data_IF_850795387249
#
_entry.id   IF_850795387249
#
_cell.length_a   1.000
_cell.length_b   1.000
_cell.length_c   1.000
_cell.angle_alpha   90.00
_cell.angle_beta   90.00
_cell.angle_gamma   90.00
#
_symmetry.space_group_name_H-M   'P 1'
#
loop_
_entity.id
_entity.type
_entity.pdbx_description
1 polymer ?
#
# COMPACT_ATOMS: atom_id res chain seq x y z
N UNK A 1 -18.23 -36.81 -2.87
CA UNK A 1 -18.88 -37.00 -1.11
C UNK A 1 -18.90 -35.70 -0.75
N UNK A 2 -20.10 -35.60 0.55
CA UNK A 2 -20.38 -34.35 0.87
C UNK A 2 -19.77 -34.60 2.46
N UNK A 3 -18.81 -33.45 2.51
CA UNK A 3 -17.92 -33.42 3.83
C UNK A 3 -18.48 -33.27 4.91
N UNK A 4 -19.59 -32.01 4.79
CA UNK A 4 -20.57 -31.20 5.74
C UNK A 4 -21.45 -31.53 5.74
N UNK A 5 -22.25 -31.87 6.81
CA UNK A 5 -23.63 -32.67 7.38
C UNK A 5 -24.44 -31.11 7.42
N UNK A 6 -24.31 -30.40 7.62
CA UNK A 6 -24.80 -28.84 7.63
C UNK A 6 -24.32 -28.19 6.62
N UNK A 7 -25.55 -27.34 5.91
CA UNK A 7 -24.64 -26.03 5.63
C UNK A 7 -24.13 -24.90 6.40
N UNK A 8 -22.89 -23.91 6.08
CA UNK A 8 -22.61 -23.85 6.55
C UNK A 8 -23.24 -21.80 7.34
N UNK A 9 -23.15 -21.51 8.56
CA UNK A 9 -24.21 -20.38 8.67
C UNK A 9 -23.43 -19.09 9.13
N UNK A 10 -22.83 -19.17 10.00
CA UNK A 10 -22.12 -18.52 10.66
C UNK A 10 -20.43 -18.44 10.50
N UNK A 11 -20.07 -19.36 9.27
CA UNK A 11 -18.68 -19.50 9.12
C UNK A 11 -18.53 -19.13 7.47
N UNK A 12 -17.35 -18.29 7.43
CA UNK A 12 -16.70 -18.83 5.95
C UNK A 12 -15.23 -19.64 5.19
N UNK A 13 -15.39 -20.54 6.63
CA UNK A 13 -14.49 -21.28 6.28
C UNK A 13 -15.18 -22.96 6.72
N UNK A 14 -14.67 -24.01 6.40
CA UNK A 14 -14.62 -25.25 6.50
C UNK A 14 -13.45 -25.97 7.00
N UNK A 15 -13.22 -26.81 7.80
CA UNK A 15 -12.04 -27.86 8.02
C UNK A 15 -12.41 -29.12 7.84
N UNK A 16 -11.57 -29.65 6.87
CA UNK A 16 -11.63 -31.26 6.16
C UNK A 16 -10.64 -31.77 7.01
N UNK A 17 -10.60 -33.16 7.48
CA UNK A 17 -9.79 -33.56 8.05
C UNK A 17 -9.09 -34.90 7.17
N UNK A 18 -8.89 -34.07 5.73
CA UNK A 18 -8.34 -34.98 4.68
C UNK A 18 -6.78 -35.47 4.92
N UNK A 19 -6.27 -36.76 4.96
CA UNK A 19 -4.76 -36.68 5.53
C UNK A 19 -4.61 -37.45 4.30
N UNK A 20 -4.84 -37.38 2.98
CA UNK A 20 -4.79 -38.42 2.20
C UNK A 20 -3.19 -38.11 0.90
N UNK A 21 -3.22 -38.21 0.64
CA UNK A 21 -1.57 -38.40 -0.45
C UNK A 21 -2.38 -38.44 -1.98
N UNK A 22 -3.57 -38.40 -2.49
CA UNK A 22 -4.12 -38.66 -3.80
C UNK A 22 -4.72 -37.31 -3.88
N UNK A 23 -4.52 -36.61 -5.24
CA UNK A 23 -5.53 -35.27 -5.94
C UNK A 23 -7.04 -35.46 -5.37
N UNK A 24 -7.63 -34.22 -4.62
CA UNK A 24 -8.70 -34.14 -4.19
C UNK A 24 -9.46 -32.87 -4.96
N UNK A 25 -10.64 -33.20 -5.83
CA UNK A 25 -11.45 -31.76 -6.14
C UNK A 25 -12.28 -31.47 -5.20
N UNK A 26 -12.28 -29.93 -4.14
CA UNK A 26 -13.16 -29.86 -3.46
C UNK A 26 -14.07 -28.98 -3.82
N UNK A 27 -14.88 -29.11 -4.13
CA UNK A 27 -16.50 -28.18 -4.70
C UNK A 27 -17.30 -27.38 -3.23
N UNK A 28 -17.13 -26.34 -3.74
CA UNK A 28 -18.42 -25.32 -2.43
C UNK A 28 -19.47 -24.96 -3.18
N UNK A 29 -20.74 -25.05 -2.54
CA UNK A 29 -21.70 -24.51 -3.13
C UNK A 29 -22.66 -23.82 -2.53
N UNK A 30 -23.61 -22.59 -2.95
CA UNK A 30 -23.91 -21.83 -2.32
C UNK A 30 -25.72 -22.53 -2.38
N UNK A 31 -26.10 -22.54 -0.89
CA UNK A 31 -27.12 -22.82 -0.59
C UNK A 31 -28.63 -22.74 -1.70
N UNK A 32 -28.27 -21.30 -1.66
CA UNK A 32 -29.07 -20.51 -2.74
C UNK A 32 -28.44 -19.80 -3.77
N UNK A 33 -28.99 -20.42 -5.37
CA UNK A 33 -28.54 -20.17 -6.94
C UNK A 33 -27.48 -21.16 -7.38
N UNK A 34 -27.28 -20.83 -8.18
CA UNK A 34 -26.63 -21.85 -8.79
C UNK A 34 -24.60 -21.37 -9.03
N UNK A 35 -24.54 -21.32 -7.63
CA UNK A 35 -22.98 -20.26 -7.93
C UNK A 35 -22.01 -21.48 -7.19
N UNK A 36 -21.43 -22.33 -7.90
CA UNK A 36 -20.44 -23.10 -7.35
C UNK A 36 -19.15 -22.84 -7.78
N UNK A 37 -18.06 -23.30 -6.89
CA UNK A 37 -16.54 -22.86 -7.15
C UNK A 37 -15.50 -24.10 -6.34
N UNK A 38 -14.62 -24.31 -7.17
CA UNK A 38 -13.83 -25.84 -7.14
C UNK A 38 -12.55 -25.61 -6.99
N UNK A 39 -11.68 -26.07 -6.32
CA UNK A 39 -10.76 -26.10 -5.83
C UNK A 39 -9.77 -27.66 -5.39
N UNK A 40 -9.04 -27.70 -7.02
CA UNK A 40 -7.91 -29.57 -6.98
C UNK A 40 -7.20 -28.93 -6.01
N UNK A 41 -7.12 -29.68 -5.39
CA UNK A 41 -6.21 -29.97 -3.90
C UNK A 41 -5.04 -31.06 -4.41
N UNK A 42 -3.39 -30.78 -4.67
CA UNK A 42 -2.67 -31.77 -5.77
C UNK A 42 -2.68 -32.70 -4.49
N UNK A 43 -2.06 -33.70 -5.37
CA UNK A 43 -1.79 -35.18 -4.85
C UNK A 43 -0.36 -34.64 -3.75
N UNK A 44 -0.08 -35.10 -2.68
CA UNK A 44 0.79 -34.40 -1.47
C UNK A 44 0.69 -33.29 -1.49
N UNK A 45 -0.49 -32.37 -1.57
CA UNK A 45 0.08 -30.76 -1.40
C UNK A 45 -0.21 -31.03 0.21
N UNK A 46 1.22 -29.68 0.46
CA UNK A 46 1.13 -29.64 2.09
C UNK A 46 -0.05 -29.18 2.96
N UNK A 47 -0.80 -29.90 4.12
CA UNK A 47 -1.50 -29.50 4.75
C UNK A 47 -1.49 -28.25 5.58
N UNK A 48 -2.50 -27.48 5.88
CA UNK A 48 -2.99 -26.22 6.24
C UNK A 48 -2.09 -24.92 5.04
N UNK A 49 -1.23 -25.23 4.25
CA UNK A 49 -0.48 -24.03 3.41
C UNK A 49 -0.68 -24.46 1.87
N UNK A 50 -0.17 -23.35 1.05
CA UNK A 50 -0.31 -23.77 -0.76
C UNK A 50 1.35 -22.84 -0.89
N UNK A 51 2.10 -24.32 -0.94
CA UNK A 51 3.68 -23.57 -1.27
C UNK A 51 3.83 -23.05 -2.89
N UNK A 52 4.15 -21.66 -3.03
CA UNK A 52 4.21 -21.07 -4.17
C UNK A 52 5.78 -20.69 -4.68
N UNK A 53 6.53 -21.60 -5.61
CA UNK A 53 7.98 -20.92 -5.71
C UNK A 53 7.80 -19.93 -6.62
N UNK A 54 8.55 -18.99 -6.27
CA UNK A 54 8.96 -17.91 -6.27
C UNK A 54 10.65 -17.78 -7.03
N UNK A 55 10.37 -17.05 -8.28
CA UNK A 55 11.66 -16.09 -8.97
C UNK A 55 12.64 -15.11 -8.62
N UNK A 56 13.04 -15.55 -7.21
CA UNK A 56 14.35 -14.21 -7.03
C UNK A 56 14.98 -13.37 -7.55
N UNK A 57 15.02 -12.47 -7.63
CA UNK A 57 16.09 -11.24 -9.03
C UNK A 57 17.00 -11.88 -8.02
N UNK A 58 18.01 -11.23 -9.30
CA UNK A 58 19.33 -11.68 -8.84
C UNK A 58 20.19 -10.45 -8.03
N UNK A 59 20.98 -11.28 -7.18
CA UNK A 59 22.07 -10.17 -6.14
C UNK A 59 22.18 -8.97 -7.25
N UNK A 60 22.44 -7.83 -6.02
CA UNK A 60 23.07 -7.10 -6.82
C UNK A 60 24.11 -6.31 -6.32
N UNK A 61 24.95 -5.03 -6.48
CA UNK A 61 26.02 -4.34 -5.59
C UNK A 61 25.40 -2.70 -5.97
N UNK A 62 25.50 -2.09 -4.48
CA UNK A 62 25.69 -0.55 -5.16
C UNK A 62 26.55 0.27 -5.46
N UNK A 63 26.41 1.57 -6.09
CA UNK A 63 27.49 2.18 -6.28
C UNK A 63 29.21 2.53 -5.22
N UNK A 64 28.48 2.30 -4.21
CA UNK A 64 29.27 2.03 -3.49
C UNK A 64 30.27 0.86 -2.87
N UNK A 65 29.61 0.23 -3.73
CA UNK A 65 30.40 -1.58 -3.60
C UNK A 65 29.84 -2.09 -2.70
N UNK A 66 28.47 -1.82 -1.88
CA UNK A 66 27.93 -2.37 -1.00
C UNK A 66 26.98 -3.98 -1.80
N UNK A 67 26.90 -4.84 -1.48
CA UNK A 67 26.61 -6.17 -2.04
C UNK A 67 25.04 -6.02 -1.15
N UNK A 68 23.89 -6.77 -1.97
CA UNK A 68 22.63 -7.06 -1.80
C UNK A 68 22.03 -8.29 -2.23
N UNK A 69 21.27 -9.09 -1.26
CA UNK A 69 20.33 -9.99 -2.44
C UNK A 69 18.82 -9.46 -1.93
N UNK A 70 17.86 -9.95 -2.77
CA UNK A 70 16.24 -10.04 -2.31
C UNK A 70 15.62 -10.74 -1.12
N UNK A 71 14.60 -10.10 -0.74
CA UNK A 71 13.43 -10.81 0.01
C UNK A 71 12.38 -10.58 -0.14
N UNK A 72 11.69 -11.50 -0.52
CA UNK A 72 9.70 -11.57 -0.67
C UNK A 72 9.48 -10.56 0.25
N UNK A 73 8.88 -9.06 0.43
CA UNK A 73 8.08 -8.21 1.21
C UNK A 73 6.67 -8.13 1.20
N UNK A 74 6.01 -7.02 1.13
CA UNK A 74 4.65 -6.61 0.78
C UNK A 74 4.33 -7.88 -0.16
N UNK A 75 2.50 -7.74 -0.13
CA UNK A 75 2.00 -8.95 -0.88
C UNK A 75 0.79 -8.35 -1.47
N UNK A 76 -0.04 -7.84 -2.09
CA UNK A 76 -1.21 -7.88 -2.77
C UNK A 76 -2.02 -9.38 -3.30
N UNK A 77 -3.62 -9.03 -4.23
CA UNK A 77 -3.76 -10.21 -4.76
C UNK A 77 -5.06 -9.42 -5.28
N UNK A 78 -5.09 -9.83 -6.87
CA UNK A 78 -6.18 -9.71 -7.71
C UNK A 78 -6.08 -10.99 -9.08
N UNK A 79 -7.28 -10.45 -9.03
CA UNK A 79 -7.93 -11.15 -10.23
C UNK A 79 -7.47 -10.69 -11.78
N UNK A 80 -5.80 -10.67 -12.11
CA UNK A 80 -5.73 -9.86 -13.15
C UNK A 80 -5.72 -10.11 -14.38
N UNK A 81 -6.35 -11.44 -14.61
CA UNK A 81 -6.72 -11.85 -16.25
C UNK A 81 -8.36 -12.49 -16.10
N UNK A 82 -9.10 -11.86 -15.03
CA UNK A 82 -10.21 -12.35 -15.09
C UNK A 82 -11.02 -13.80 -15.41
N UNK A 83 -10.06 -14.68 -15.18
CA UNK A 83 -10.77 -15.98 -14.52
C UNK A 83 -11.30 -16.81 -13.53
N UNK A 84 -11.38 -15.65 -12.53
CA UNK A 84 -11.65 -15.82 -11.24
C UNK A 84 -10.70 -16.51 -10.10
N UNK A 85 -9.75 -16.93 -10.30
CA UNK A 85 -8.87 -17.00 -9.52
C UNK A 85 -7.76 -15.77 -9.15
N UNK A 86 -7.33 -15.61 -8.04
CA UNK A 86 -6.27 -14.53 -7.70
C UNK A 86 -4.79 -14.77 -8.23
N UNK A 87 -3.79 -13.84 -8.97
CA UNK A 87 -3.11 -13.71 -9.12
C UNK A 87 -2.35 -12.88 -7.66
N UNK A 88 -0.64 -13.10 -7.16
CA UNK A 88 -0.40 -12.51 -6.74
C UNK A 88 0.65 -11.51 -6.78
N UNK A 89 0.67 -10.01 -6.64
CA UNK A 89 1.44 -9.23 -6.75
C UNK A 89 2.49 -8.85 -5.68
N UNK A 90 3.81 -9.56 -5.80
CA UNK A 90 4.84 -9.50 -4.90
C UNK A 90 5.73 -8.75 -5.20
N UNK A 91 6.17 -7.58 -4.25
CA UNK A 91 6.96 -6.50 -3.86
C UNK A 91 8.43 -7.29 -3.18
N UNK A 92 9.48 -7.19 -4.04
CA UNK A 92 10.86 -7.91 -3.70
C UNK A 92 11.52 -6.71 -2.93
N UNK A 93 12.23 -6.54 -2.02
CA UNK A 93 12.93 -5.92 -1.28
C UNK A 93 13.90 -6.45 -1.32
N UNK A 94 15.13 -4.89 -1.62
CA UNK A 94 16.96 -5.56 -1.47
C UNK A 94 17.33 -5.33 -0.20
N UNK A 95 18.14 -6.48 0.40
CA UNK A 95 19.11 -6.63 2.21
C UNK A 95 19.04 -5.36 2.39
N UNK A 96 19.52 -4.29 1.59
CA UNK A 96 20.28 -2.95 2.53
C UNK A 96 19.17 -1.98 1.78
N UNK A 97 17.57 -2.78 2.04
CA UNK A 97 16.76 -1.47 2.05
C UNK A 97 16.87 -0.37 3.53
N UNK A 98 16.56 0.52 3.09
CA UNK A 98 16.53 1.97 4.29
C UNK A 98 15.29 2.38 4.37
N UNK A 99 14.95 2.27 6.19
CA UNK A 99 14.34 3.73 6.59
C UNK A 99 14.74 4.99 6.00
N UNK A 100 13.53 6.16 5.96
CA UNK A 100 13.36 6.90 5.37
C UNK A 100 14.37 8.29 6.21
N UNK A 101 14.76 7.53 7.48
CA UNK A 101 15.86 8.12 8.46
C UNK A 101 17.25 8.22 8.28
N UNK A 102 17.42 6.80 7.69
CA UNK A 102 18.81 6.87 6.99
C UNK A 102 19.52 7.25 5.75
N UNK A 103 20.41 7.36 5.95
CA UNK A 103 21.10 7.59 4.46
C UNK A 103 21.74 5.91 3.68
N UNK A 104 22.37 6.14 2.38
CA UNK A 104 22.95 4.74 1.91
C UNK A 104 22.19 4.95 0.44
N UNK A 105 22.65 4.52 0.00
CA UNK A 105 22.03 3.47 -1.57
C UNK A 105 21.39 2.03 -1.10
N UNK A 106 19.96 1.99 -1.79
CA UNK A 106 19.43 0.71 -1.99
C UNK A 106 19.41 0.24 -3.46
N UNK A 107 19.72 -1.33 -3.34
CA UNK A 107 19.17 -1.94 -4.38
C UNK A 107 17.52 -1.49 -5.21
N UNK A 108 17.06 -1.81 -6.09
CA UNK A 108 15.95 -1.43 -7.03
C UNK A 108 15.21 -2.18 -6.52
N UNK A 109 13.45 -1.61 -6.40
CA UNK A 109 12.61 -2.04 -6.06
C UNK A 109 12.16 -2.89 -7.17
N UNK A 110 11.97 -4.09 -7.07
CA UNK A 110 10.84 -5.16 -8.17
C UNK A 110 9.58 -5.62 -7.82
N UNK A 111 8.46 -5.48 -9.16
CA UNK A 111 7.26 -6.23 -8.29
C UNK A 111 6.80 -6.85 -9.32
N UNK A 112 6.38 -8.21 -8.95
CA UNK A 112 6.32 -9.09 -9.98
C UNK A 112 4.60 -9.65 -9.54
N UNK A 113 4.50 -10.69 -10.69
CA UNK A 113 2.78 -10.87 -10.50
C UNK A 113 2.70 -12.78 -10.65
N UNK A 114 2.69 -13.32 -10.04
CA UNK A 114 2.72 -14.78 -9.92
C UNK A 114 1.16 -15.33 -9.99
N UNK A 115 0.95 -16.31 -10.93
CA UNK A 115 0.16 -17.32 -10.58
C UNK A 115 0.04 -18.48 -9.01
N UNK A 116 -0.51 -18.96 -8.79
CA UNK A 116 -0.79 -19.59 -7.53
C UNK A 116 -0.05 -21.04 -8.07
N UNK A 117 0.21 -21.26 -9.50
CA UNK A 117 1.47 -22.41 -9.94
C UNK A 117 2.84 -21.57 -9.03
N UNK A 118 2.97 -20.75 -9.29
CA UNK A 118 4.50 -20.35 -9.17
C UNK A 118 4.86 -19.84 -10.49
N UNK A 119 3.89 -19.95 -11.82
CA UNK A 119 4.27 -18.86 -12.72
C UNK A 119 4.15 -17.53 -12.69
N UNK A 120 5.71 -16.69 -12.78
CA UNK A 120 5.28 -15.77 -13.12
C UNK A 120 5.22 -15.08 -14.25
N UNK A 121 4.51 -14.03 -14.24
CA UNK A 121 3.82 -13.52 -15.56
C UNK A 121 3.98 -12.23 -15.63
N UNK A 122 4.80 -11.54 -15.24
CA UNK A 122 5.27 -10.47 -15.57
C UNK A 122 6.37 -10.12 -14.54
N UNK A 123 7.30 -9.09 -14.35
CA UNK A 123 8.39 -8.34 -13.47
C UNK A 123 8.38 -6.91 -14.19
N UNK A 124 8.13 -5.63 -12.34
CA UNK A 124 8.30 -4.50 -13.00
C UNK A 124 9.51 -4.05 -12.34
N UNK A 125 10.39 -3.23 -12.94
CA UNK A 125 11.60 -2.84 -12.17
C UNK A 125 11.40 -1.75 -12.24
N UNK A 126 11.00 -1.31 -11.20
CA UNK A 126 11.20 0.35 -10.26
C UNK A 126 12.42 1.54 -10.48
N UNK A 127 13.49 0.73 -11.04
CA UNK A 127 14.75 1.59 -11.30
C UNK A 127 15.11 2.46 -10.10
N UNK A 128 16.40 2.80 -10.23
CA UNK A 128 17.48 3.44 -8.99
C UNK A 128 16.86 4.91 -8.30
N UNK A 129 15.95 5.37 -9.05
CA UNK A 129 15.17 6.44 -8.55
C UNK A 129 13.94 6.12 -7.52
N UNK A 130 13.99 5.27 -7.50
CA UNK A 130 12.95 4.55 -6.38
C UNK A 130 13.50 4.03 -5.03
N UNK A 131 13.65 4.69 -3.98
CA UNK A 131 14.65 4.12 -3.39
C UNK A 131 13.26 2.91 -2.04
N UNK A 132 14.42 1.74 -1.65
CA UNK A 132 13.90 1.33 -1.29
C UNK A 132 13.93 1.26 0.29
N UNK A 133 12.72 0.71 1.22
CA UNK A 133 12.51 0.87 2.35
C UNK A 133 10.78 0.91 2.46
N UNK A 134 10.44 0.84 3.98
CA UNK A 134 9.17 0.55 4.23
C UNK A 134 8.02 1.65 3.73
N UNK A 135 8.28 3.01 3.71
CA UNK A 135 7.82 3.93 3.14
C UNK A 135 7.56 4.19 1.70
N UNK A 136 8.47 4.27 0.95
CA UNK A 136 8.64 4.37 -0.55
C UNK A 136 7.83 3.58 -1.69
N UNK A 137 7.25 2.74 -1.53
CA UNK A 137 6.91 2.30 -2.30
C UNK A 137 5.01 1.12 -1.69
N UNK A 138 4.31 1.91 -1.69
CA UNK A 138 2.73 1.82 -1.96
C UNK A 138 2.61 1.54 -2.72
N UNK A 139 1.95 0.25 -3.33
CA UNK A 139 1.23 -0.37 -4.23
C UNK A 139 -0.92 -1.40 -4.06
N UNK A 140 -1.37 -0.72 -5.24
CA UNK A 140 -3.01 -0.81 -4.66
C UNK A 140 -2.90 -1.87 -5.79
N UNK A 141 -3.95 -3.03 -5.85
CA UNK A 141 -3.95 -4.17 -7.28
C UNK A 141 -5.58 -4.19 -6.47
N UNK A 142 -6.44 -3.75 -7.54
CA UNK A 142 -7.67 -3.80 -7.41
C UNK A 142 -8.46 -3.46 -9.03
N UNK A 143 -9.62 -3.94 -9.19
CA UNK A 143 -10.52 -3.72 -10.57
C UNK A 143 -10.78 -2.41 -10.49
N UNK A 144 -10.27 -1.30 -10.92
CA UNK A 144 -10.45 0.25 -10.91
C UNK A 144 -11.61 0.52 -11.56
N UNK A 145 -11.92 0.04 -13.34
CA UNK A 145 -12.46 0.28 -14.01
C UNK A 145 -13.72 -0.56 -13.86
N UNK A 146 -14.04 -1.71 -13.60
CA UNK A 146 -14.94 -2.51 -13.53
C UNK A 146 -15.27 -3.74 -14.26
N UNK A 147 -14.01 -3.58 -14.89
CA UNK A 147 -14.01 -4.49 -16.25
C UNK A 147 -13.75 -6.19 -15.97
N UNK A 148 -13.61 -6.39 -14.71
CA UNK A 148 -13.65 -7.78 -14.31
C UNK A 148 -11.91 -8.17 -14.16
N UNK A 149 -11.14 -7.05 -14.33
CA UNK A 149 -9.72 -7.21 -14.38
C UNK A 149 -8.98 -5.85 -12.81
N UNK A 150 -8.13 -6.83 -12.77
CA UNK A 150 -7.34 -6.27 -11.49
C UNK A 150 -6.34 -5.34 -12.27
N UNK A 151 -6.13 -3.95 -12.24
CA UNK A 151 -5.25 -2.93 -12.08
C UNK A 151 -4.19 -2.88 -10.93
N UNK A 152 -3.00 -2.56 -11.87
CA UNK A 152 -1.90 -2.18 -10.33
C UNK A 152 -1.65 -0.84 -10.39
N UNK A 153 -1.51 -0.12 -9.59
CA UNK A 153 -1.20 1.67 -8.97
C UNK A 153 -0.11 1.35 -8.19
N UNK A 154 0.63 2.09 -8.47
CA UNK A 154 1.93 2.63 -7.92
C UNK A 154 3.09 4.03 -7.91
N UNK A 155 3.31 4.49 -7.53
CA UNK A 155 4.73 5.48 -7.46
C UNK A 155 5.50 5.05 -8.32
N UNK A 156 5.60 5.70 -9.29
CA UNK A 156 7.10 5.20 -10.36
C UNK A 156 7.75 6.31 -10.45
N UNK A 157 9.30 6.59 -11.38
CA UNK A 157 10.11 7.75 -11.63
C UNK A 157 10.97 7.19 -12.94
N UNK A 158 11.44 8.00 -13.21
CA UNK A 158 12.42 8.07 -14.70
C UNK A 158 13.20 7.26 -14.16
N UNK A 159 13.38 5.89 -15.40
CA UNK A 159 14.30 4.51 -15.56
C UNK A 159 13.17 3.66 -14.90
N UNK A 160 11.76 3.77 -14.70
CA UNK A 160 11.00 2.63 -14.43
C UNK A 160 11.43 1.92 -15.33
N UNK A 161 11.40 0.59 -15.31
CA UNK A 161 11.03 -0.44 -16.63
C UNK A 161 9.72 -1.46 -16.30
N UNK A 162 8.70 -1.17 -17.30
CA UNK A 162 7.38 -1.85 -17.17
C UNK A 162 7.50 -3.43 -17.43
N UNK A 163 6.69 -4.01 -16.77
CA UNK A 163 6.28 -5.82 -17.66
C UNK A 163 6.64 -5.91 -18.91
N UNK A 164 6.44 -5.45 -19.43
CA UNK A 164 6.71 -5.17 -21.33
C UNK A 164 8.30 -4.56 -21.83
N UNK A 165 9.02 -4.27 -20.75
CA UNK A 165 10.82 -4.00 -20.89
C UNK A 165 10.45 -2.57 -21.23
N UNK A 166 9.15 -1.71 -21.69
CA UNK A 166 9.78 -0.10 -21.94
C UNK A 166 10.03 0.43 -20.57
N UNK A 167 10.77 1.39 -20.80
CA UNK A 167 11.05 2.31 -19.54
C UNK A 167 10.25 3.60 -20.14
N UNK A 168 9.89 3.82 -18.28
CA UNK A 168 8.98 5.69 -18.24
C UNK A 168 10.25 6.42 -18.11
N UNK A 169 9.81 7.99 -18.75
CA UNK A 169 10.75 8.73 -18.79
C UNK A 169 11.96 8.58 -19.02
N UNK A 170 13.06 9.18 -18.44
CA UNK A 170 14.38 9.00 -18.74
C UNK A 170 15.30 8.39 -18.25
N UNK A 171 15.40 7.34 -18.73
CA UNK A 171 16.40 6.13 -18.69
C UNK A 171 17.88 6.38 -18.40
N UNK A 172 18.41 7.23 -18.88
CA UNK A 172 19.58 7.60 -18.29
C UNK A 172 19.34 8.48 -17.01
N UNK A 173 18.25 9.17 -16.29
CA UNK A 173 18.37 9.65 -14.97
C UNK A 173 18.73 8.93 -13.84
N UNK A 174 19.78 9.71 -13.25
CA UNK A 174 20.12 8.94 -11.71
C UNK A 174 19.86 10.28 -10.39
N UNK A 175 18.86 10.32 -9.89
CA UNK A 175 18.39 11.58 -8.92
C UNK A 175 19.38 10.91 -7.29
N UNK A 176 19.87 10.01 -7.20
CA UNK A 176 20.50 9.54 -6.19
C UNK A 176 22.00 10.18 -5.74
N UNK A 177 21.58 11.33 -4.86
CA UNK A 177 22.67 11.98 -4.08
C UNK A 177 24.21 11.02 -3.87
N UNK A 178 25.39 11.47 -4.28
CA UNK A 178 26.51 10.44 -4.07
C UNK A 178 26.85 11.02 -2.49
N UNK A 179 26.20 11.71 -2.29
CA UNK A 179 26.61 12.17 -0.60
C UNK A 179 27.75 13.07 -0.39
N UNK A 180 27.56 13.86 0.85
CA UNK A 180 28.22 14.75 1.45
C UNK A 180 28.73 14.71 2.75
N UNK A 181 30.81 14.80 2.49
CA UNK A 181 31.13 14.33 4.14
C UNK A 181 31.03 15.70 4.90
N UNK A 182 30.17 14.88 6.16
CA UNK A 182 30.19 16.41 7.26
C UNK A 182 31.23 15.81 8.07
N UNK A 183 32.21 16.84 7.96
CA UNK A 183 33.28 17.02 9.10
C UNK A 183 33.01 16.98 10.29
N UNK A 184 31.78 17.46 11.00
CA UNK A 184 31.91 17.70 12.34
C UNK A 184 31.36 16.00 12.54
N UNK A 185 30.40 15.48 11.81
CA UNK A 185 30.04 13.85 12.16
C UNK A 185 31.25 13.23 11.83
N UNK A 186 32.07 13.26 11.21
CA UNK A 186 32.88 12.62 10.40
C UNK A 186 32.72 11.05 9.99
N UNK A 187 31.84 11.69 8.86
CA UNK A 187 30.87 10.72 8.08
C UNK A 187 30.19 11.26 6.70
N UNK A 188 30.01 10.31 5.82
CA UNK A 188 29.23 10.55 4.38
C UNK A 188 27.51 10.94 5.27
N UNK A 189 27.08 12.24 4.46
CA UNK A 189 25.79 12.60 4.92
C UNK A 189 25.16 12.47 3.52
N UNK A 190 23.64 11.94 3.47
CA UNK A 190 22.81 12.42 1.97
C UNK A 190 22.88 11.23 1.10
N UNK A 191 23.73 10.28 1.17
CA UNK A 191 23.89 9.03 -0.06
C UNK A 191 22.82 8.42 -0.12
N UNK A 192 22.88 8.27 -1.33
CA UNK A 192 21.77 7.32 -1.96
C UNK A 192 20.05 8.20 -2.07
N UNK A 193 20.27 9.19 -1.09
CA UNK A 193 18.71 10.54 -1.06
C UNK A 193 18.21 10.23 -2.69
N UNK A 194 17.03 10.80 -2.89
CA UNK A 194 16.02 11.43 -3.44
C UNK A 194 15.97 12.27 -3.14
N UNK A 195 16.11 13.85 -3.42
CA UNK A 195 16.39 15.03 -3.19
C UNK A 195 15.20 16.04 -4.45
N UNK A 196 15.37 15.60 -5.28
CA UNK A 196 14.82 15.95 -6.40
C UNK A 196 14.50 14.96 -7.38
N UNK A 197 13.50 15.71 -9.06
CA UNK A 197 13.65 14.49 -9.60
C UNK A 197 12.36 14.32 -9.98
N UNK A 198 11.80 13.91 -11.27
CA UNK A 198 10.78 13.47 -11.38
C UNK A 198 10.21 12.03 -10.61
N UNK A 199 8.91 12.55 -10.25
CA UNK A 199 7.64 11.45 -9.56
C UNK A 199 6.65 11.36 -10.14
N UNK A 200 6.11 9.72 -10.61
CA UNK A 200 4.43 9.57 -11.45
C UNK A 200 3.91 8.78 -11.01
N UNK A 201 2.62 8.62 -10.66
CA UNK A 201 1.43 8.28 -10.84
C UNK A 201 1.37 7.06 -11.68
N UNK A 202 1.61 5.63 -11.95
CA UNK A 202 1.40 4.50 -13.30
C UNK A 202 0.15 3.95 -12.81
N UNK A 203 -0.67 3.64 -14.07
CA UNK A 203 -1.84 2.45 -14.07
C UNK A 203 -0.75 1.46 -14.36
N UNK A 204 -0.41 0.40 -14.14
CA UNK A 204 -0.85 -0.86 -15.19
C UNK A 204 -1.63 -1.76 -15.20
N UNK A 205 -1.30 -2.84 -16.35
CA UNK A 205 -1.74 -3.79 -16.87
C UNK A 205 -1.67 -5.10 -15.48
N UNK A 206 -2.52 -5.26 -14.99
CA UNK A 206 -2.24 -6.45 -14.21
C UNK A 206 -2.27 -7.48 -14.55
N UNK A 207 -3.00 -7.86 -15.93
CA UNK A 207 -2.19 -9.16 -16.67
C UNK A 207 -0.88 -8.95 -17.74
N UNK A 208 -0.74 -8.08 -17.66
CA UNK A 208 0.72 -7.84 -18.52
C UNK A 208 1.91 -7.27 -17.84
N UNK A 209 1.49 -6.35 -16.92
CA UNK A 209 2.42 -5.28 -16.52
C UNK A 209 3.03 -4.10 -16.82
N UNK A 210 1.98 -3.78 -18.12
CA UNK A 210 2.39 -3.04 -19.42
C UNK A 210 1.95 -1.52 -18.39
N UNK A 211 2.46 -0.41 -18.98
CA UNK A 211 2.13 0.65 -18.35
C UNK A 211 1.36 1.26 -19.09
N UNK A 212 -0.08 1.60 -18.75
CA UNK A 212 -1.31 1.77 -19.68
C UNK A 212 -1.51 3.33 -19.20
N UNK A 213 -0.99 3.95 -18.55
CA UNK A 213 -1.64 5.86 -18.25
C UNK A 213 0.02 5.77 -17.30
N UNK A 214 0.37 7.37 -16.69
CA UNK A 214 1.28 7.64 -16.45
C UNK A 214 1.16 9.65 -16.15
N UNK A 215 0.84 9.92 -15.03
CA UNK A 215 0.65 11.10 -14.66
C UNK A 215 1.53 11.57 -13.71
N UNK A 216 2.20 12.98 -13.90
CA UNK A 216 2.57 13.25 -12.69
C UNK A 216 1.93 13.28 -11.30
N UNK A 217 3.05 12.82 -10.00
CA UNK A 217 2.67 12.41 -9.00
C UNK A 217 1.62 13.77 -8.23
N UNK A 218 1.07 13.87 -7.25
CA UNK A 218 0.17 14.30 -6.89
C UNK A 218 0.68 14.62 -5.11
N UNK A 219 1.01 15.17 -4.12
CA UNK A 219 1.47 16.16 -4.32
C UNK A 219 3.07 16.00 -5.63
N UNK A 220 3.85 16.91 -5.77
CA UNK A 220 4.87 17.08 -5.65
C UNK A 220 6.04 16.99 -4.72
N UNK A 221 7.00 16.25 -4.94
CA UNK A 221 8.24 16.46 -3.28
C UNK A 221 8.45 17.82 -3.57
N UNK A 222 8.53 18.99 -4.23
CA UNK A 222 9.20 20.41 -4.14
C UNK A 222 10.14 20.45 -3.38
N UNK A 223 10.77 21.42 -2.56
CA UNK A 223 11.78 21.34 -1.53
C UNK A 223 11.52 20.39 -0.56
N UNK A 224 12.10 19.85 0.00
CA UNK A 224 12.20 18.53 1.07
C UNK A 224 11.65 20.08 2.66
N UNK A 225 12.25 21.03 2.72
CA UNK A 225 12.39 21.98 3.70
C UNK A 225 10.28 21.94 3.76
N UNK A 226 9.93 22.04 3.39
CA UNK A 226 8.49 22.34 3.13
C UNK A 226 7.66 21.37 3.47
N UNK A 227 8.55 20.18 4.15
CA UNK A 227 7.79 19.17 4.68
C UNK A 227 8.36 19.02 6.05
N UNK A 228 9.22 19.74 6.23
CA UNK A 228 9.96 20.12 7.77
C UNK A 228 11.56 19.26 7.75
N UNK A 229 11.95 18.81 7.42
CA UNK A 229 13.54 18.32 6.96
C UNK A 229 14.26 18.74 6.03
N UNK A 230 15.25 18.63 5.68
CA UNK A 230 16.39 18.65 4.43
C UNK A 230 16.53 17.69 3.86
N UNK A 231 16.11 16.44 4.12
CA UNK A 231 17.02 15.11 3.44
C UNK A 231 15.55 13.77 2.95
N UNK A 232 14.44 14.69 2.86
CA UNK A 232 13.34 13.90 1.97
C UNK A 232 12.98 12.86 3.11
N UNK A 233 12.93 13.06 4.71
CA UNK A 233 12.60 12.30 5.93
C UNK A 233 11.44 12.04 5.93
N UNK A 234 10.68 13.33 5.50
CA UNK A 234 9.16 13.86 6.04
C UNK A 234 8.30 13.65 4.87
N UNK A 235 9.26 14.18 3.48
CA UNK A 235 8.46 14.08 2.27
C UNK A 235 8.19 12.71 1.76
N UNK A 236 9.58 11.95 1.63
CA UNK A 236 9.18 10.21 0.90
C UNK A 236 8.30 9.41 2.21
N UNK A 237 7.35 9.96 2.78
CA UNK A 237 6.50 8.98 3.82
C UNK A 237 5.36 8.99 3.08
N UNK A 238 5.04 7.48 2.05
CA UNK A 238 3.77 7.90 1.74
C UNK A 238 2.59 6.48 1.90
N UNK A 239 1.92 6.84 1.77
CA UNK A 239 0.73 5.76 2.32
C UNK A 239 -0.55 5.54 0.81
N UNK A 240 -1.54 5.19 0.71
CA UNK A 240 -1.88 4.68 -0.10
C UNK A 240 -3.40 4.06 0.30
N UNK A 241 -4.50 3.95 -0.57
CA UNK A 241 -6.16 3.27 -0.04
C UNK A 241 -6.50 3.22 -1.52
N UNK A 242 -7.81 2.42 -1.40
CA UNK A 242 -8.79 2.50 -2.45
C UNK A 242 -10.03 2.81 -0.88
N UNK A 243 -10.55 3.33 -1.84
CA UNK A 243 -11.76 3.97 -1.16
C UNK A 243 -13.13 4.24 -2.08
N UNK A 244 -14.40 3.71 -2.20
CA UNK A 244 -15.63 4.16 -2.11
C UNK A 244 -16.11 5.57 -2.14
N UNK A 245 -15.49 6.55 -2.88
CA UNK A 245 -15.90 7.87 -2.28
C UNK A 245 -16.99 8.58 -3.09
N UNK A 246 -17.57 7.68 -3.81
CA UNK A 246 -19.30 8.09 -4.13
C UNK A 246 -19.90 6.83 -4.00
N UNK A 247 -19.35 5.87 -3.24
CA UNK A 247 -20.41 4.55 -2.74
C UNK A 247 -20.16 3.44 -3.99
N UNK A 248 -20.24 3.80 -4.81
CA UNK A 248 -20.17 2.77 -5.98
C UNK A 248 -19.03 2.62 -6.83
N UNK A 249 -18.34 3.46 -7.28
CA UNK A 249 -16.70 2.99 -7.79
C UNK A 249 -15.42 3.23 -7.16
N UNK A 250 -14.72 2.50 -6.95
CA UNK A 250 -13.18 2.43 -6.12
C UNK A 250 -12.43 3.25 -6.90
N UNK A 251 -12.24 4.59 -6.24
CA UNK A 251 -11.27 5.54 -6.30
C UNK A 251 -9.76 4.97 -5.72
N UNK A 252 -8.52 5.39 -6.44
CA UNK A 252 -7.16 5.31 -6.06
C UNK A 252 -6.69 6.71 -5.19
N UNK A 253 -6.09 6.75 -4.21
CA UNK A 253 -6.13 7.50 -2.86
C UNK A 253 -4.74 7.74 -2.69
N UNK A 254 -3.58 8.26 -3.26
CA UNK A 254 -2.55 8.63 -2.80
C UNK A 254 -1.83 9.29 -1.80
N UNK A 255 -0.83 9.20 -0.29
CA UNK A 255 -0.64 9.72 0.31
C UNK A 255 0.64 10.30 0.10
N UNK A 256 1.00 11.48 1.04
CA UNK A 256 2.34 12.10 0.66
C UNK A 256 2.67 12.71 2.32
N UNK A 257 3.41 12.56 3.34
CA UNK A 257 3.81 12.80 4.56
C UNK A 257 2.72 12.53 5.68
N UNK A 258 3.00 12.53 6.91
CA UNK A 258 2.05 12.56 7.81
C UNK A 258 2.71 12.83 9.26
N UNK A 259 3.75 12.98 9.22
CA UNK A 259 4.42 13.72 10.47
C UNK A 259 4.24 14.88 10.68
N UNK A 260 4.30 16.08 9.60
CA UNK A 260 4.09 17.19 9.28
C UNK A 260 3.21 17.97 8.37
N UNK A 261 2.99 18.34 7.46
CA UNK A 261 2.61 18.38 5.98
C UNK A 261 1.56 16.96 5.73
N UNK A 262 0.45 17.14 5.41
CA UNK A 262 -0.44 15.77 4.90
C UNK A 262 -1.06 16.21 3.63
N UNK A 263 -0.84 15.54 2.44
CA UNK A 263 -1.34 15.30 1.45
C UNK A 263 -2.33 14.11 0.86
N UNK A 264 -3.19 14.46 0.65
CA UNK A 264 -4.00 12.91 -0.20
C UNK A 264 -4.35 13.45 -1.44
N UNK A 265 -3.89 12.92 -2.58
CA UNK A 265 -5.06 13.14 -3.76
C UNK A 265 -5.75 11.78 -4.19
N UNK A 266 -6.95 12.37 -4.55
CA UNK A 266 -7.62 10.89 -4.99
C UNK A 266 -8.08 10.89 -6.57
N UNK A 267 -8.35 9.92 -6.88
CA UNK A 267 -8.50 9.29 -8.29
C UNK A 267 -9.21 8.43 -8.94
N UNK A 268 -10.12 8.66 -10.05
CA UNK A 268 -10.88 7.73 -10.38
C UNK A 268 -10.31 6.91 -11.93
N UNK A 269 -10.24 6.16 -12.06
CA UNK A 269 -9.89 5.25 -13.01
C UNK A 269 -10.51 5.01 -14.29
N UNK A 270 -10.64 5.19 -15.30
CA UNK A 270 -11.63 5.43 -16.39
C UNK A 270 -11.34 3.81 -17.59
N UNK A 271 -10.62 3.08 -17.34
CA UNK A 271 -9.82 2.13 -18.12
C UNK A 271 -9.04 2.98 -19.41
N UNK A 272 -8.64 4.54 -19.11
CA UNK A 272 -7.91 5.16 -20.06
C UNK A 272 -6.70 6.06 -19.55
N UNK A 273 -7.66 6.91 -18.67
CA UNK A 273 -6.89 8.06 -17.79
C UNK A 273 -7.45 7.93 -16.25
N UNK A 274 -6.71 8.36 -15.43
CA UNK A 274 -6.31 8.37 -14.10
C UNK A 274 -7.21 10.05 -14.18
N UNK A 275 -8.21 10.22 -13.38
CA UNK A 275 -9.38 11.34 -13.52
C UNK A 275 -8.87 11.85 -11.77
N UNK A 276 -8.15 13.01 -11.81
CA UNK A 276 -8.21 13.56 -10.23
C UNK A 276 -9.27 14.08 -9.87
N UNK A 277 -9.90 13.56 -8.55
CA UNK A 277 -10.86 13.87 -8.07
C UNK A 277 -11.23 15.00 -7.64
N UNK A 278 -9.87 14.97 -6.03
CA UNK A 278 -9.78 16.07 -5.34
C UNK A 278 -8.67 15.97 -4.50
N UNK A 279 -7.90 16.88 -4.17
CA UNK A 279 -6.61 16.91 -3.02
C UNK A 279 -7.04 17.60 -2.16
N UNK A 280 -6.30 17.39 -0.87
CA UNK A 280 -6.21 17.48 0.68
C UNK A 280 -5.23 17.76 0.94
N UNK A 281 -4.82 18.90 1.32
CA UNK A 281 -3.41 19.37 2.17
C UNK A 281 -3.66 20.55 3.15
N UNK A 282 -3.23 20.19 3.82
CA UNK A 282 -2.36 20.77 5.23
C UNK A 282 -2.01 22.23 5.51
N UNK A 283 -1.58 22.39 4.27
CA UNK A 283 -0.92 24.00 3.90
C UNK A 283 -2.13 24.74 3.00
N UNK A 284 -3.09 24.07 3.12
CA UNK A 284 -4.12 25.05 2.54
C UNK A 284 -5.05 25.78 3.61
N UNK A 285 -5.22 27.26 3.78
CA UNK A 285 -5.78 27.86 4.98
C UNK A 285 -7.16 27.12 5.21
N UNK A 286 -7.02 26.74 6.77
CA UNK A 286 -8.16 26.29 7.08
C UNK A 286 -8.22 24.35 7.38
N UNK A 287 -7.10 23.83 6.91
CA UNK A 287 -6.78 22.87 7.05
C UNK A 287 -5.34 22.82 8.12
N UNK A 288 -5.49 23.95 8.68
CA UNK A 288 -3.92 23.99 9.61
C UNK A 288 -3.69 22.61 10.85
N UNK A 289 -5.30 22.75 11.20
CA UNK A 289 -5.90 21.62 12.59
C UNK A 289 -5.39 20.41 12.31
N UNK A 290 -5.35 19.75 11.18
CA UNK A 290 -4.59 18.39 10.64
C UNK A 290 -3.52 17.96 10.35
N UNK A 291 -2.80 19.14 10.24
CA UNK A 291 -1.06 19.00 10.20
C UNK A 291 -0.82 18.27 11.13
N UNK A 292 0.28 17.27 11.09
CA UNK A 292 0.91 16.33 12.30
C UNK A 292 0.35 15.34 12.86
N UNK A 293 -1.34 15.09 12.36
CA UNK A 293 -2.16 13.84 12.61
C UNK A 293 -2.13 12.49 12.53
N UNK A 294 -1.35 12.55 11.05
CA UNK A 294 -1.09 10.99 10.54
C UNK A 294 -0.13 10.03 11.22
N UNK A 295 -0.69 9.32 10.81
CA UNK A 295 0.13 7.59 11.08
C UNK A 295 0.75 6.85 10.22
N UNK A 296 1.64 6.09 10.41
CA UNK A 296 2.22 5.03 9.56
C UNK A 296 1.23 4.24 9.10
N UNK A 297 0.16 4.33 8.82
CA UNK A 297 -0.68 3.37 8.19
C UNK A 297 -2.66 4.53 8.41
N UNK A 298 -3.36 4.15 7.57
CA UNK A 298 -4.60 4.46 7.38
C UNK A 298 -5.87 3.23 7.65
N UNK A 299 -6.98 3.60 7.19
CA UNK A 299 -7.96 2.91 7.45
C UNK A 299 -8.95 3.69 6.68
N UNK A 300 -9.55 2.90 5.85
CA UNK A 300 -10.87 3.43 4.93
C UNK A 300 -12.42 2.74 5.66
N UNK A 301 -13.26 3.32 5.88
CA UNK A 301 -14.18 3.50 5.77
C UNK A 301 -16.14 3.97 5.97
N UNK A 302 -17.04 3.97 6.03
CA UNK A 302 -18.04 4.56 5.86
C UNK A 302 -18.28 4.58 7.08
N UNK A 303 -18.10 5.67 7.75
CA UNK A 303 -18.07 5.95 9.80
C UNK A 303 -19.17 7.05 9.78
N UNK A 304 -19.48 7.79 9.15
CA UNK A 304 -20.89 8.94 9.18
C UNK A 304 -22.30 8.45 8.72
N UNK A 305 -22.14 6.88 7.58
CA UNK A 305 -23.13 6.34 7.30
C UNK A 305 -23.95 7.02 6.10
N UNK A 306 -23.58 7.35 5.20
CA UNK A 306 -24.02 8.36 4.08
C UNK A 306 -23.63 7.55 2.98
N UNK A 307 -22.78 6.31 3.15
CA UNK A 307 -23.24 5.03 2.31
C UNK A 307 -21.43 5.33 1.25
N UNK A 308 -20.64 6.42 1.47
CA UNK A 308 -19.01 6.82 1.02
C UNK A 308 -18.43 7.01 1.81
N UNK A 309 -16.65 6.32 1.59
CA UNK A 309 -16.02 5.86 2.54
C UNK A 309 -15.41 7.02 2.90
N UNK A 310 -14.92 7.41 4.25
CA UNK A 310 -13.96 8.23 4.80
C UNK A 310 -12.32 7.31 4.69
N UNK A 311 -11.11 8.38 4.97
CA UNK A 311 -10.03 7.91 5.19
C UNK A 311 -9.61 8.54 6.49
N UNK A 312 -9.69 7.69 7.63
CA UNK A 312 -8.97 7.69 8.90
C UNK A 312 -7.45 7.78 8.57
N UNK A 313 -6.77 8.65 8.24
CA UNK A 313 -5.62 8.93 8.58
C UNK A 313 -4.64 9.33 10.29
N UNK A 314 -4.63 8.88 10.69
CA UNK A 314 -4.56 8.86 12.04
C UNK A 314 -5.15 9.58 13.00
N UNK A 315 -5.04 10.61 13.62
CA UNK A 315 -5.48 11.51 14.56
C UNK A 315 -6.41 12.56 13.95
N UNK A 316 -6.49 12.31 12.23
CA UNK A 316 -7.70 12.46 11.96
C UNK A 316 -8.30 12.38 10.98
N UNK A 317 -9.54 12.40 9.90
CA UNK A 317 -10.14 12.42 8.96
C UNK A 317 -10.30 12.82 8.08
N UNK A 318 -10.50 12.61 6.65
CA UNK A 318 -10.48 13.52 5.60
C UNK A 318 -11.45 12.31 5.23
N UNK A 319 -12.61 13.51 4.56
CA UNK A 319 -14.07 13.06 3.99
C UNK A 319 -14.24 12.80 2.67
N UNK A 320 -15.21 11.54 2.17
CA UNK A 320 -15.41 11.58 1.14
C UNK A 320 -15.38 12.22 0.06
N UNK A 321 -15.24 13.70 -0.02
CA UNK A 321 -15.15 14.95 -0.59
C UNK A 321 -14.10 15.51 -0.54
N UNK A 322 -13.02 15.10 -0.03
CA UNK A 322 -11.71 15.63 0.73
C UNK A 322 -11.63 17.06 1.14
N UNK A 323 -12.59 17.26 2.13
CA UNK A 323 -12.78 17.93 3.49
C UNK A 323 -12.37 17.42 4.04
N UNK A 324 -11.51 17.83 5.24
CA UNK A 324 -11.48 17.81 6.58
C UNK A 324 -12.41 16.86 7.27
N UNK A 325 -12.81 15.84 7.95
CA UNK A 325 -13.86 15.81 8.91
C UNK A 325 -14.10 16.19 9.87
N UNK A 326 -12.91 15.46 10.67
CA UNK A 326 -12.53 15.81 12.19
C UNK A 326 -11.11 15.97 12.60
N UNK A 327 -9.94 16.18 13.28
CA UNK A 327 -9.01 15.90 14.05
C UNK A 327 -9.08 16.14 15.62
N UNK A 328 -8.61 15.15 16.24
CA UNK A 328 -8.86 15.05 17.49
C UNK A 328 -7.22 15.48 18.12
N UNK A 329 -6.46 16.50 17.54
CA UNK A 329 -5.71 17.02 17.77
C UNK A 329 -4.35 16.23 18.22
N UNK A 330 -4.49 15.08 18.70
CA UNK A 330 -3.58 14.20 19.40
C UNK A 330 -2.33 13.79 18.72
N UNK A 331 -2.20 14.24 17.85
CA UNK A 331 -1.05 14.05 17.25
C UNK A 331 -0.81 12.61 16.08
N UNK A 332 1.06 12.45 15.72
CA UNK A 332 1.00 11.58 14.72
C UNK A 332 0.98 10.38 15.82
N UNK A 333 0.84 9.12 15.68
CA UNK A 333 0.82 7.93 16.05
C UNK A 333 1.52 6.65 15.57
N UNK A 334 1.59 5.46 15.77
CA UNK A 334 2.59 4.52 15.12
C UNK A 334 1.30 3.34 14.39
N UNK A 335 0.01 3.04 15.20
CA UNK A 335 -0.64 2.29 14.27
C UNK A 335 -1.94 3.09 14.67
N UNK A 336 -2.94 2.46 13.95
CA UNK A 336 -4.40 2.44 13.89
C UNK A 336 -5.41 1.51 13.58
N UNK A 337 -6.16 1.52 14.25
CA UNK A 337 -7.60 0.63 13.64
C UNK A 337 -8.96 0.63 14.00
N UNK A 338 -9.50 0.43 12.47
CA UNK A 338 -11.27 1.03 12.38
C UNK A 338 -12.01 -0.60 12.77
N UNK A 339 -12.92 -0.53 13.38
CA UNK A 339 -13.52 -1.50 13.75
C UNK A 339 -14.59 -1.34 15.06
N UNK A 340 -15.90 -2.58 14.85
CA UNK A 340 -16.68 -2.48 15.59
C UNK A 340 -15.80 -3.02 16.92
N UNK A 341 -15.47 -2.19 17.92
CA UNK A 341 -15.23 -2.75 19.26
C UNK A 341 -15.76 -3.10 20.23
N UNK A 342 -17.14 -2.25 20.59
CA UNK A 342 -17.80 -2.27 21.26
C UNK A 342 -19.19 -2.57 20.57
N UNK A 343 -19.51 -3.72 20.84
CA UNK A 343 -21.13 -4.11 20.12
C UNK A 343 -22.08 -3.22 20.84
N UNK A 344 -22.01 -2.78 21.82
CA UNK A 344 -23.29 -2.17 22.32
C UNK A 344 -23.17 -0.52 22.30
N UNK A 345 -22.28 0.12 21.22
CA UNK A 345 -21.99 1.18 20.67
C UNK A 345 -22.31 0.92 18.80
N UNK A 346 -23.38 1.67 18.62
CA UNK A 346 -23.43 2.05 17.14
C UNK A 346 -22.07 2.82 16.72
N UNK A 347 -22.20 1.99 15.16
CA UNK A 347 -20.82 2.99 14.51
C UNK A 347 -19.30 2.12 14.67
N UNK A 348 -18.59 2.40 13.97
CA UNK A 348 -17.27 2.10 14.03
C UNK A 348 -16.42 2.90 14.55
N UNK A 349 -15.60 2.05 15.20
CA UNK A 349 -14.45 2.82 16.47
C UNK A 349 -13.14 2.88 15.68
N UNK A 350 -12.94 3.85 16.45
CA UNK A 350 -11.11 4.40 15.98
C UNK A 350 -10.32 4.08 17.35
N UNK A 351 -9.08 2.82 17.22
CA UNK A 351 -7.74 2.84 18.21
C UNK A 351 -6.53 3.41 17.46
N UNK A 352 -6.09 3.87 18.17
CA UNK A 352 -4.69 4.94 17.73
C UNK A 352 -3.81 4.59 18.77
N UNK A 353 -2.37 3.75 18.16
CA UNK A 353 -1.62 3.71 19.03
C UNK A 353 -0.45 4.80 18.70
N UNK A 354 -0.10 5.92 20.19
CA UNK A 354 0.98 6.75 20.11
C UNK A 354 1.74 6.61 20.92
N UNK A 355 3.37 6.57 19.94
CA UNK A 355 4.46 6.23 20.59
C UNK A 355 4.57 7.04 21.87
N UNK A 356 4.41 8.09 22.04
CA UNK A 356 5.48 9.02 22.36
C UNK A 356 4.39 9.45 23.87
N UNK A 357 3.38 8.77 24.44
CA UNK A 357 2.58 8.73 25.23
C UNK A 357 3.09 7.74 26.72
N UNK A 358 3.75 6.58 26.18
CA UNK A 358 3.66 5.45 27.12
C UNK A 358 4.41 5.75 27.90
N UNK A 359 5.76 6.46 28.02
CA UNK A 359 6.17 7.03 29.16
C UNK A 359 6.07 8.56 30.02
N UNK A 360 5.11 9.01 29.57
CA UNK A 360 4.21 10.47 30.26
C UNK A 360 3.01 10.31 30.55
N UNK A 361 2.22 9.35 31.07
CA UNK A 361 0.70 9.47 31.25
C UNK A 361 1.13 8.46 32.71
N UNK A 362 0.79 8.89 33.78
CA UNK A 362 0.02 7.94 34.80
C UNK A 362 -0.66 6.44 34.43
N UNK A 363 -0.20 5.48 35.15
CA UNK A 363 -1.15 4.18 34.52
C UNK A 363 -2.62 4.41 34.49
N UNK A 364 -3.15 5.37 34.67
CA UNK A 364 -4.81 5.45 35.14
C UNK A 364 -4.95 6.07 33.92
N UNK A 365 -4.27 6.97 32.88
CA UNK A 365 -4.68 7.43 31.95
C UNK A 365 -4.11 6.76 30.36
N UNK A 366 -3.99 5.53 30.14
CA UNK A 366 -2.81 4.79 28.94
C UNK A 366 -4.19 3.66 28.55
N UNK A 367 -5.20 4.12 28.40
CA UNK A 367 -6.38 3.97 27.38
C UNK A 367 -7.37 5.14 26.73
N UNK A 368 -6.07 5.51 25.63
CA UNK A 368 -6.76 6.66 25.21
C UNK A 368 -7.20 6.60 23.93
N UNK A 369 -8.95 5.66 24.83
CA UNK A 369 -9.97 5.91 23.48
C UNK A 369 -9.96 7.32 22.97
N UNK A 370 -9.35 7.37 21.83
CA UNK A 370 -9.96 8.89 21.11
C UNK A 370 -11.13 8.57 20.17
N UNK A 371 -12.34 8.73 21.12
CA UNK A 371 -13.86 8.44 20.79
C UNK A 371 -14.23 9.48 19.72
N UNK A 372 -14.45 9.01 18.67
CA UNK A 372 -15.40 10.00 17.91
C UNK A 372 -16.62 10.95 18.51
N UNK A 373 -16.59 12.17 18.50
CA UNK A 373 -17.49 13.14 19.05
C UNK A 373 -18.78 12.23 18.36
N UNK A 374 -19.77 11.95 19.05
CA UNK A 374 -21.08 11.37 18.92
C UNK A 374 -21.09 11.59 17.20
N UNK A 375 -21.59 10.64 16.35
CA UNK A 375 -22.34 11.08 15.20
C UNK A 375 -23.35 9.65 15.12
#
# INVERSE_FOLDING_TARGET
EKINKHPLKDATFFQDTYAGTESVLYTVKAREGKTESSYQLPANAPLGYLNIPLNRPEDGTTPSGQNYFYAPNDASIGDVDGDGEYEIILKWDPSNAHDNSHDGYTGEVYVDCYKLSGKLLWRINLGRNIRAGAHYTQFMVFDFDGDGKAEVVMRTSDGTVDGKGKVLGNAKADYREPGVFDKKKNKLTRQGRILEGNEYLTVFSGLTGEALYTTDYIPARGNPKDWGDTRANRSDRFLACIAYLDGVRPSVVMCRGYYTRIVLAAFNWDGKKLNKHWVFDTNIPGNEKYAKQGNHNLRVGDIDGDGCDEIIYGSCTIDHNGKGLYSTGLGHGDAIQLTQIDPARKGLQVTNVMAVLIGMLPPEKSSCNSRVPGI
#
